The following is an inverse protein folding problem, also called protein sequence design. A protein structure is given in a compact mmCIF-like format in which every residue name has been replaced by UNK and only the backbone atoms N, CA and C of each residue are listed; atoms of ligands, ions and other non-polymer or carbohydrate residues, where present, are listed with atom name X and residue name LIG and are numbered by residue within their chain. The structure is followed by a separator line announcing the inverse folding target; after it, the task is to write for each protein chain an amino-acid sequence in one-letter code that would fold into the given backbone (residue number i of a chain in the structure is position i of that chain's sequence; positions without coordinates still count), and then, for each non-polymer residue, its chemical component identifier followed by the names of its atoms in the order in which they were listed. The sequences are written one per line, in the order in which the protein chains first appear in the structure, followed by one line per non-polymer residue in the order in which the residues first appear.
data_IF_713812444284
#
_entry.id   IF_713812444284
#
_cell.length_a   1.000
_cell.length_b   1.000
_cell.length_c   1.000
_cell.angle_alpha   90.00
_cell.angle_beta   90.00
_cell.angle_gamma   90.00
#
_symmetry.space_group_name_H-M   'P 1'
#
loop_
_entity.id
_entity.type
_entity.pdbx_description
1 polymer ?
#
# COMPACT_ATOMS: atom_id res chain seq x y z
N UNK A 1 -14.51 -14.65 -18.05
CA UNK A 1 -13.96 -14.29 -17.12
C UNK A 1 -13.24 -13.26 -17.16
N UNK A 2 -13.77 -12.24 -16.95
CA UNK A 2 -12.63 -10.97 -17.31
C UNK A 2 -11.40 -11.11 -15.86
N UNK A 3 -10.29 -10.58 -15.88
CA UNK A 3 -8.99 -11.53 -15.29
C UNK A 3 -9.24 -10.24 -14.31
N UNK A 4 -9.17 -10.05 -13.60
CA UNK A 4 -8.65 -9.15 -12.64
C UNK A 4 -7.31 -9.49 -11.42
N UNK A 5 -5.94 -8.57 -11.63
CA UNK A 5 -4.82 -8.88 -11.19
C UNK A 5 -5.28 -8.84 -9.70
N UNK A 6 -4.35 -9.70 -8.95
CA UNK A 6 -4.56 -9.68 -7.23
C UNK A 6 -3.07 -8.86 -6.45
N UNK A 7 -2.85 -8.31 -5.67
CA UNK A 7 -1.65 -8.08 -4.99
C UNK A 7 -0.88 -9.63 -4.00
N UNK A 8 -0.40 -9.36 -4.81
CA UNK A 8 0.76 -10.42 -4.23
C UNK A 8 1.82 -10.56 -3.40
N UNK A 9 2.51 -9.09 -3.48
CA UNK A 9 3.32 -8.27 -2.74
C UNK A 9 2.94 -6.94 -2.33
N UNK A 10 3.60 -6.55 -1.58
CA UNK A 10 4.18 -4.97 -1.20
C UNK A 10 4.78 -4.40 -0.44
N UNK A 11 5.78 -3.75 -0.86
CA UNK A 11 6.82 -3.18 -0.08
C UNK A 11 7.15 -1.68 0.07
N UNK A 12 7.44 -1.09 1.83
CA UNK A 12 7.43 -0.07 1.64
C UNK A 12 8.68 0.91 1.08
N UNK A 13 8.18 1.94 0.28
CA UNK A 13 9.63 2.69 -0.48
C UNK A 13 10.07 3.93 0.13
N UNK A 14 8.84 5.06 0.19
CA UNK A 14 9.39 6.34 1.02
C UNK A 14 8.51 7.01 1.62
N UNK A 15 8.29 7.53 2.30
CA UNK A 15 7.18 8.70 2.99
C UNK A 15 5.95 7.73 3.37
N UNK A 16 4.64 7.74 2.35
CA UNK A 16 3.60 7.43 1.99
C UNK A 16 3.16 6.19 0.92
N UNK A 17 4.52 5.92 0.34
CA UNK A 17 4.63 5.36 -0.75
C UNK A 17 5.09 3.74 -0.83
N UNK A 18 3.74 2.96 -1.51
CA UNK A 18 4.52 1.67 -1.57
C UNK A 18 4.58 0.98 -2.69
N UNK A 19 5.63 0.22 -2.56
CA UNK A 19 5.30 -0.48 -4.20
C UNK A 19 4.29 -1.75 -3.95
N UNK A 20 3.93 -1.86 -5.17
CA UNK A 20 3.01 -3.21 -5.14
C UNK A 20 3.39 -4.06 -6.39
N UNK A 21 3.20 -5.19 -5.87
CA UNK A 21 3.07 -6.17 -7.17
C UNK A 21 2.21 -7.42 -7.34
N UNK A 22 1.45 -7.39 -8.35
CA UNK A 22 0.59 -8.21 -8.47
C UNK A 22 1.14 -9.62 -9.36
N UNK A 23 0.09 -10.30 -9.62
CA UNK A 23 0.07 -11.40 -9.43
C UNK A 23 -0.18 -12.04 -11.24
N UNK A 24 0.03 -10.83 -12.09
CA UNK A 24 0.46 -10.82 -13.40
C UNK A 24 1.71 -10.14 -13.85
N UNK A 25 2.60 -9.50 -12.02
CA UNK A 25 3.61 -9.23 -12.65
C UNK A 25 3.67 -7.97 -13.27
N UNK A 26 2.96 -7.18 -13.04
CA UNK A 26 3.12 -5.54 -12.97
C UNK A 26 3.47 -5.23 -11.42
N UNK A 27 3.87 -3.98 -11.61
CA UNK A 27 4.82 -3.10 -10.01
C UNK A 27 3.89 -1.93 -10.45
N UNK A 28 3.10 -1.63 -9.48
CA UNK A 28 2.60 -0.05 -9.39
C UNK A 28 3.55 0.40 -7.90
N UNK A 29 3.35 2.62 -8.02
CA UNK A 29 3.61 2.69 -6.57
C UNK A 29 2.63 3.51 -6.13
N UNK A 30 1.76 3.15 -4.84
CA UNK A 30 0.37 3.94 -4.52
C UNK A 30 1.33 5.04 -3.67
N UNK A 31 0.74 5.78 -3.95
CA UNK A 31 0.94 7.38 -2.79
C UNK A 31 -0.22 7.42 -1.88
N UNK A 32 -0.07 7.10 -0.69
CA UNK A 32 -1.14 6.78 0.63
C UNK A 32 -1.34 8.39 1.24
N UNK A 33 -0.27 9.18 1.19
CA UNK A 33 -0.52 10.75 1.75
C UNK A 33 -2.30 10.97 1.49
N UNK A 34 -2.66 11.11 0.49
CA UNK A 34 -3.63 11.49 -0.02
C UNK A 34 -4.54 11.13 0.32
N UNK A 35 -5.49 9.92 0.86
CA UNK A 35 -5.93 9.22 1.91
C UNK A 35 -5.65 9.43 3.55
N UNK A 36 -4.47 9.60 3.96
CA UNK A 36 -4.47 9.67 5.20
C UNK A 36 -4.97 11.14 5.92
N UNK A 37 -6.42 11.29 5.63
CA UNK A 37 -7.18 11.95 6.17
C UNK A 37 -7.99 12.15 7.05
N UNK A 38 -8.81 12.15 8.17
CA UNK A 38 -9.44 11.93 9.39
C UNK A 38 -9.10 11.11 10.33
N UNK A 39 -9.68 11.56 11.42
CA UNK A 39 -9.06 10.96 12.76
C UNK A 39 -8.76 9.82 12.50
N UNK A 40 -9.58 8.57 12.11
CA UNK A 40 -9.43 6.93 12.15
C UNK A 40 -7.76 6.78 11.56
N UNK A 41 -7.37 7.83 10.38
CA UNK A 41 -5.74 7.38 9.70
C UNK A 41 -4.67 8.35 10.29
N UNK A 42 -5.31 9.15 11.41
CA UNK A 42 -3.91 9.29 12.40
C UNK A 42 -3.17 8.39 12.57
N UNK A 43 -3.26 7.79 13.26
CA UNK A 43 -2.38 6.68 13.52
C UNK A 43 -0.90 6.27 11.91
N UNK A 44 -1.64 6.52 11.05
CA UNK A 44 -1.11 5.97 9.74
C UNK A 44 -0.28 6.98 9.30
N UNK A 45 -0.28 8.06 10.15
CA UNK A 45 0.99 9.23 9.76
C UNK A 45 2.20 8.95 10.80
N UNK A 46 1.87 8.09 11.38
CA UNK A 46 3.42 7.98 11.76
C UNK A 46 3.79 6.88 10.96
N UNK A 47 4.95 7.49 10.98
CA UNK A 47 5.99 6.51 9.49
C UNK A 47 6.26 5.13 9.59
N UNK A 48 6.43 4.74 11.33
CA UNK A 48 7.49 3.59 12.05
C UNK A 48 5.80 2.66 11.78
N UNK A 49 4.47 3.22 12.45
CA UNK A 49 3.53 2.51 12.59
C UNK A 49 2.87 2.23 10.75
N UNK A 50 2.83 2.90 9.78
CA UNK A 50 2.78 2.98 8.46
C UNK A 50 3.53 1.86 7.65
N UNK A 51 4.87 1.63 7.97
CA UNK A 51 6.14 0.81 7.37
C UNK A 51 5.50 -0.72 8.18
N UNK A 52 4.68 -0.56 9.34
CA UNK A 52 4.20 -2.55 9.73
C UNK A 52 3.28 -2.73 8.98
N UNK A 53 2.41 -1.72 7.50
CA UNK A 53 1.70 -2.73 6.52
C UNK A 53 1.84 -4.09 6.26
N UNK A 54 0.90 -4.96 6.06
CA UNK A 54 1.34 -6.07 5.15
C UNK A 54 0.17 -6.49 4.24
N UNK A 55 0.39 -7.27 3.44
CA UNK A 55 -1.06 -7.78 2.56
C UNK A 55 -1.77 -8.64 2.85
N UNK A 56 -3.13 -8.56 3.33
CA UNK A 56 -4.05 -9.36 3.28
C UNK A 56 -4.33 -10.48 2.24
N UNK A 57 -4.67 -11.57 3.09
CA UNK A 57 -4.85 -12.49 1.95
C UNK A 57 -6.21 -13.35 1.65
#
# INVERSE_FOLDING_TARGET
MDYMPVIIDAEYLIDYKIKITFDNGEKKIADCLKWLNGEIFEPLKDKSYFQRFFVDG
#
